data_IF_727555688230
#
_entry.id   IF_727555688230
#
_cell.length_a   1.000
_cell.length_b   1.000
_cell.length_c   1.000
_cell.angle_alpha   90.00
_cell.angle_beta   90.00
_cell.angle_gamma   90.00
#
_symmetry.space_group_name_H-M   'P 1'
#
loop_
_entity.id
_entity.type
_entity.pdbx_description
1 polymer ?
#
# COMPACT_ATOMS: atom_id res chain seq x y z
N UNK A 1 15.91 -14.39 -7.50
CA UNK A 1 15.48 -13.60 -8.32
C UNK A 1 14.91 -12.26 -7.21
N UNK A 2 14.95 -10.93 -7.64
CA UNK A 2 14.76 -10.04 -7.05
C UNK A 2 12.98 -9.99 -5.78
N UNK A 3 13.54 -9.55 -4.75
CA UNK A 3 11.82 -9.82 -4.10
C UNK A 3 10.96 -8.71 -4.26
N UNK A 4 10.46 -8.45 -5.31
CA UNK A 4 9.26 -7.88 -6.04
C UNK A 4 8.00 -8.11 -6.34
N UNK A 5 6.94 -7.53 -6.34
CA UNK A 5 5.28 -8.08 -6.75
C UNK A 5 5.25 -8.68 -7.64
N UNK A 6 6.17 -8.80 -9.04
CA UNK A 6 6.08 -9.66 -10.02
C UNK A 6 7.00 -11.16 -9.51
N UNK A 7 7.75 -11.00 -8.69
CA UNK A 7 8.60 -12.40 -8.97
C UNK A 7 7.28 -13.01 -7.60
N UNK A 8 6.81 -12.34 -6.23
CA UNK A 8 5.74 -13.14 -5.48
C UNK A 8 4.67 -13.38 -6.64
N UNK A 9 4.10 -12.99 -7.52
CA UNK A 9 2.88 -13.37 -8.24
C UNK A 9 3.48 -14.69 -8.87
N UNK A 10 4.63 -14.76 -10.01
CA UNK A 10 5.58 -16.06 -10.23
C UNK A 10 5.48 -17.27 -9.05
N UNK A 11 5.93 -16.87 -7.96
CA UNK A 11 6.37 -17.72 -7.18
C UNK A 11 4.27 -18.26 -6.59
N UNK A 12 3.92 -17.28 -6.29
CA UNK A 12 2.45 -18.25 -5.56
C UNK A 12 1.69 -19.28 -7.31
N UNK A 13 2.13 -18.52 -8.43
CA UNK A 13 1.06 -19.13 -9.73
C UNK A 13 2.10 -20.80 -9.61
N UNK A 14 3.49 -20.12 -9.44
CA UNK A 14 4.47 -21.79 -9.55
C UNK A 14 4.19 -23.15 -8.41
N UNK A 15 3.81 -22.39 -6.81
CA UNK A 15 3.78 -22.89 -6.00
C UNK A 15 2.48 -23.43 -5.35
N UNK A 16 1.28 -22.67 -5.80
CA UNK A 16 0.03 -22.87 -5.77
C UNK A 16 -0.78 -22.15 -6.43
N UNK A 17 -1.13 -23.03 -7.92
CA UNK A 17 -1.85 -22.39 -9.36
C UNK A 17 -3.15 -22.16 -8.54
N UNK A 18 -4.05 -22.90 -7.78
CA UNK A 18 -5.43 -22.89 -7.17
C UNK A 18 -5.82 -21.50 -6.39
N UNK A 19 -4.50 -21.15 -5.83
CA UNK A 19 -4.56 -19.43 -4.97
C UNK A 19 -4.58 -18.51 -5.77
N UNK A 20 -4.41 -18.51 -6.70
CA UNK A 20 -4.19 -17.19 -7.72
C UNK A 20 -4.91 -17.27 -9.40
N UNK A 21 -6.19 -16.30 -9.56
CA UNK A 21 -6.80 -16.85 -10.41
C UNK A 21 -6.95 -15.26 -11.32
N UNK A 22 -6.23 -15.20 -12.63
CA UNK A 22 -6.23 -14.58 -13.24
C UNK A 22 -7.71 -14.45 -14.34
N UNK A 23 -7.85 -12.84 -14.30
CA UNK A 23 -9.37 -12.69 -14.94
C UNK A 23 -8.89 -11.59 -16.44
N UNK A 24 -9.51 -12.18 -17.24
CA UNK A 24 -8.84 -11.82 -18.73
C UNK A 24 -10.15 -11.12 -19.23
N UNK A 25 -11.27 -11.27 -18.70
CA UNK A 25 -12.66 -10.17 -19.21
C UNK A 25 -12.86 -8.80 -18.70
N UNK A 26 -13.43 -7.97 -19.41
CA UNK A 26 -12.89 -6.14 -19.28
C UNK A 26 -14.24 -6.51 -17.56
N UNK A 27 -13.52 -6.11 -17.06
CA UNK A 27 -14.21 -5.30 -15.27
C UNK A 27 -14.26 -3.80 -15.36
N UNK A 28 -15.28 -3.40 -14.64
CA UNK A 28 -15.46 -1.68 -14.59
C UNK A 28 -14.75 -1.98 -12.76
N UNK A 29 -13.84 -0.52 -12.87
CA UNK A 29 -13.01 -0.50 -11.62
C UNK A 29 -14.48 -0.28 -10.50
N UNK A 30 -14.71 0.39 -10.54
CA UNK A 30 -16.21 0.69 -10.19
C UNK A 30 -17.37 -0.12 -9.55
N UNK A 31 -17.22 -0.89 -8.34
CA UNK A 31 -17.65 -2.40 -7.54
C UNK A 31 -17.37 -3.59 -8.52
N UNK A 32 -16.86 -3.61 -9.74
CA UNK A 32 -16.97 -4.97 -10.79
C UNK A 32 -15.49 -5.49 -9.90
N UNK A 33 -14.37 -4.95 -9.54
CA UNK A 33 -13.17 -5.67 -8.89
C UNK A 33 -13.49 -6.08 -7.75
N UNK A 34 -13.86 -5.32 -7.01
CA UNK A 34 -14.62 -6.25 -5.51
C UNK A 34 -16.18 -6.83 -5.35
N UNK A 35 -16.80 -6.78 -6.38
CA UNK A 35 -17.77 -7.43 -6.37
C UNK A 35 -17.71 -9.30 -7.39
N UNK A 36 -16.69 -9.15 -8.00
CA UNK A 36 -16.41 -10.45 -7.85
C UNK A 36 -15.27 -11.23 -6.51
N UNK A 37 -14.66 -10.40 -6.20
CA UNK A 37 -14.36 -10.59 -4.94
C UNK A 37 -14.65 -11.26 -3.35
N UNK A 38 -16.10 -10.42 -3.73
CA UNK A 38 -17.29 -10.68 -2.48
C UNK A 38 -17.83 -12.02 -3.00
N UNK A 39 -18.28 -12.23 -4.72
CA UNK A 39 -18.75 -13.08 -4.65
C UNK A 39 -18.04 -14.83 -4.36
N UNK A 40 -16.49 -15.15 -4.34
CA UNK A 40 -15.71 -15.66 -4.20
C UNK A 40 -15.60 -16.11 -2.53
N UNK A 41 -15.83 -14.60 -2.21
CA UNK A 41 -15.49 -14.64 -0.76
C UNK A 41 -16.98 -15.74 0.46
N UNK A 42 -17.97 -15.31 -0.53
CA UNK A 42 -19.35 -16.06 -0.23
C UNK A 42 -19.39 -17.18 -0.35
N UNK A 43 -18.70 -17.61 -1.12
CA UNK A 43 -18.16 -19.33 -1.16
C UNK A 43 -17.08 -20.12 -0.38
N UNK A 44 -16.54 -18.75 0.85
CA UNK A 44 -15.45 -19.05 1.59
C UNK A 44 -13.86 -18.95 0.49
N UNK A 45 -13.97 -18.45 -0.85
CA UNK A 45 -12.75 -18.81 -1.65
C UNK A 45 -11.92 -17.14 -1.41
N UNK A 46 -11.15 -17.61 -1.31
CA UNK A 46 -9.52 -16.21 -1.53
C UNK A 46 -8.63 -16.46 -2.08
N UNK A 47 -8.94 -16.34 -3.63
CA UNK A 47 -7.73 -16.19 -4.18
C UNK A 47 -6.92 -14.93 -4.44
N UNK A 48 -6.06 -14.77 -4.86
CA UNK A 48 -5.18 -13.60 -5.49
C UNK A 48 -5.85 -13.67 -6.85
N UNK A 49 -6.17 -12.34 -7.13
CA UNK A 49 -7.39 -11.74 -8.13
C UNK A 49 -6.41 -10.97 -8.99
N UNK A 50 -5.65 -11.30 -10.20
CA UNK A 50 -4.86 -10.37 -11.28
C UNK A 50 -5.95 -10.45 -12.38
N UNK A 51 -6.46 -8.82 -12.68
CA UNK A 51 -7.05 -8.30 -13.37
C UNK A 51 -6.51 -7.91 -14.31
N UNK A 52 -5.96 -8.55 -15.93
CA UNK A 52 -5.45 -8.59 -16.96
C UNK A 52 -6.04 -7.45 -17.73
N UNK A 53 -7.76 -6.75 -17.22
CA UNK A 53 -8.44 -5.78 -18.38
C UNK A 53 -9.39 -4.85 -17.69
N UNK A 54 -8.65 -4.06 -17.14
CA UNK A 54 -9.54 -3.08 -16.18
C UNK A 54 -10.21 -1.94 -17.06
N UNK A 55 -11.42 -1.44 -17.26
CA UNK A 55 -12.13 -0.91 -18.23
C UNK A 55 -11.19 0.38 -18.11
N UNK A 56 -11.02 1.52 -19.12
CA UNK A 56 -10.47 2.52 -18.83
C UNK A 56 -9.10 2.79 -18.66
N UNK A 57 -8.00 1.83 -18.34
CA UNK A 57 -6.62 1.56 -17.76
C UNK A 57 -5.84 0.71 -18.66
N UNK A 58 -4.70 1.08 -18.80
CA UNK A 58 -3.92 0.06 -19.30
C UNK A 58 -3.23 -0.54 -18.52
N UNK A 59 -3.65 -0.36 -17.29
CA UNK A 59 -2.62 -1.11 -16.29
C UNK A 59 -3.50 -2.71 -15.86
N UNK A 60 -2.88 -3.63 -15.49
CA UNK A 60 -3.43 -4.61 -14.85
C UNK A 60 -3.47 -4.13 -13.17
N UNK A 61 -4.95 -4.76 -12.62
CA UNK A 61 -4.82 -5.02 -11.32
C UNK A 61 -5.01 -6.20 -10.42
N UNK A 62 -4.27 -5.96 -9.35
CA UNK A 62 -4.10 -7.01 -8.37
C UNK A 62 -4.77 -7.01 -6.98
N UNK A 63 -5.50 -7.94 -6.23
CA UNK A 63 -5.79 -7.57 -4.92
C UNK A 63 -6.11 -9.56 -4.26
N UNK A 64 -6.55 -9.21 -2.88
CA UNK A 64 -6.38 -10.53 -2.39
C UNK A 64 -4.97 -11.13 -2.02
N UNK A 65 -3.62 -10.25 -2.39
CA UNK A 65 -2.29 -10.96 -2.29
C UNK A 65 -1.74 -11.65 -1.28
N UNK A 66 -2.73 -10.95 -0.34
CA UNK A 66 -1.97 -11.54 1.37
C UNK A 66 -3.49 -11.89 1.95
N UNK A 67 -4.54 -12.35 1.07
CA UNK A 67 -5.93 -12.69 2.06
C UNK A 67 -5.52 -14.14 2.70
N UNK A 68 -4.76 -15.01 3.17
CA UNK A 68 -4.59 -15.70 3.18
C UNK A 68 -2.90 -16.36 4.40
N UNK A 69 -3.26 -17.50 5.03
CA UNK A 69 -1.70 -17.59 5.59
C UNK A 69 -0.82 -18.33 5.89
N UNK A 70 -0.85 -19.28 4.30
CA UNK A 70 -0.26 -20.23 3.34
C UNK A 70 0.57 -18.92 2.18
N UNK A 71 -0.27 -17.94 2.00
CA UNK A 71 0.38 -16.86 1.21
C UNK A 71 1.42 -16.28 1.67
N UNK A 72 1.03 -15.76 2.84
CA UNK A 72 1.88 -15.20 3.53
C UNK A 72 2.87 -15.85 3.98
N UNK A 73 2.97 -16.71 4.64
CA UNK A 73 3.78 -18.15 4.65
C UNK A 73 5.00 -18.66 3.68
N UNK A 74 4.49 -18.65 2.45
CA UNK A 74 4.82 -18.79 1.17
C UNK A 74 5.69 -17.19 1.08
N UNK A 75 5.29 -16.08 1.09
CA UNK A 75 6.21 -14.76 1.26
C UNK A 75 7.57 -14.27 2.08
N UNK A 76 7.13 -15.50 3.10
CA UNK A 76 8.35 -15.01 4.24
C UNK A 76 8.99 -16.53 4.38
N UNK A 77 8.83 -17.62 3.14
CA UNK A 77 9.62 -18.34 3.67
C UNK A 77 9.52 -19.52 3.99
N UNK A 78 8.51 -20.10 4.97
CA UNK A 78 7.88 -20.61 5.76
C UNK A 78 7.03 -21.60 5.99
N UNK A 79 6.24 -22.42 6.74
CA UNK A 79 5.49 -23.25 7.35
C UNK A 79 4.24 -22.25 7.70
N UNK A 80 3.23 -22.12 7.73
CA UNK A 80 1.67 -21.61 8.02
C UNK A 80 2.13 -22.03 10.11
N UNK A 81 2.19 -22.74 10.34
CA UNK A 81 2.17 -22.99 11.66
C UNK A 81 3.49 -22.01 12.53
N UNK A 82 4.56 -21.74 11.70
CA UNK A 82 5.73 -21.17 11.85
C UNK A 82 5.38 -19.77 11.76
N UNK A 83 4.36 -19.02 10.89
CA UNK A 83 4.41 -18.06 10.13
C UNK A 83 4.58 -16.95 11.68
N UNK A 84 3.82 -17.11 12.47
CA UNK A 84 3.85 -16.03 13.65
C UNK A 84 5.40 -16.05 14.30
N UNK A 85 6.08 -16.89 14.34
CA UNK A 85 6.94 -16.97 15.11
C UNK A 85 8.51 -16.28 14.29
N UNK A 86 8.23 -16.50 13.09
CA UNK A 86 9.21 -16.38 12.10
C UNK A 86 9.16 -14.61 11.56
N UNK A 87 7.75 -14.10 11.72
CA UNK A 87 7.60 -13.09 11.45
C UNK A 87 8.20 -12.24 12.69
N UNK A 88 7.77 -12.66 14.42
CA UNK A 88 8.72 -12.03 15.55
C UNK A 88 9.49 -11.57 15.66
N UNK A 89 10.41 -12.93 15.08
CA UNK A 89 11.56 -13.46 15.19
C UNK A 89 12.92 -12.54 14.40
N UNK A 90 11.96 -12.38 13.00
CA UNK A 90 12.19 -11.19 11.97
C UNK A 90 12.41 -9.92 12.77
N UNK A 91 11.76 -9.53 13.10
CA UNK A 91 10.81 -8.33 13.07
C UNK A 91 11.46 -7.72 14.72
N UNK A 92 12.59 -8.67 15.59
CA UNK A 92 13.40 -8.58 16.64
C UNK A 92 14.78 -8.24 16.09
N UNK A 93 15.01 -8.38 14.42
CA UNK A 93 16.44 -8.43 13.74
C UNK A 93 16.15 -7.18 12.90
N UNK A 94 16.13 -5.86 12.47
CA UNK A 94 15.70 -4.97 11.50
C UNK A 94 17.07 -5.30 10.99
N UNK A 95 16.89 -4.51 9.59
CA UNK A 95 17.56 -4.68 8.48
C UNK A 95 17.87 -3.61 7.84
N UNK A 96 19.12 -2.71 8.27
CA UNK A 96 18.96 -1.16 7.14
C UNK A 96 18.81 -1.40 5.87
N UNK A 97 18.09 -0.19 5.31
CA UNK A 97 17.80 -0.31 4.09
C UNK A 97 19.13 -0.22 2.92
N UNK A 98 18.97 -1.09 1.90
CA UNK A 98 20.21 -0.20 0.88
C UNK A 98 19.69 0.67 0.54
N UNK A 99 20.76 2.05 -0.09
CA UNK A 99 20.20 2.99 -1.46
C UNK A 99 21.17 2.72 -2.28
N UNK A 100 19.95 3.13 -3.69
CA UNK A 100 20.56 2.88 -5.37
C UNK A 100 20.53 3.78 -5.87
N UNK A 101 20.75 3.94 -6.85
CA UNK A 101 20.94 5.24 -8.13
C UNK A 101 19.75 5.15 -9.46
N UNK A 102 19.80 3.49 -9.50
CA UNK A 102 18.54 3.39 -10.67
C UNK A 102 17.51 2.32 -10.28
N UNK A 103 16.36 2.65 -10.59
CA UNK A 103 14.88 2.02 -10.13
C UNK A 103 13.99 1.33 -11.16
N UNK A 104 13.54 0.45 -11.11
CA UNK A 104 12.74 0.28 -11.86
C UNK A 104 11.06 0.42 -11.88
N UNK A 105 11.15 1.34 -10.49
CA UNK A 105 9.82 2.28 -10.34
C UNK A 105 9.52 3.43 -10.95
N UNK A 106 10.70 4.10 -11.76
CA UNK A 106 11.65 5.15 -11.86
C UNK A 106 11.26 5.15 -14.08
N UNK A 107 11.23 4.08 -14.01
CA UNK A 107 11.28 3.73 -15.82
C UNK A 107 10.24 4.56 -16.29
N UNK A 108 9.26 4.92 -16.18
CA UNK A 108 7.45 5.99 -16.50
C UNK A 108 7.83 7.37 -15.50
N UNK A 109 8.04 8.33 -15.80
CA UNK A 109 7.98 9.19 -14.99
C UNK A 109 6.90 10.67 -15.24
N UNK A 110 6.03 10.87 -14.56
CA UNK A 110 4.66 12.14 -15.11
C UNK A 110 4.88 12.79 -13.92
N UNK A 111 5.22 13.88 -14.42
CA UNK A 111 5.48 15.23 -13.73
C UNK A 111 4.11 16.35 -14.24
N UNK A 112 3.95 17.05 -13.08
CA UNK A 112 3.16 18.07 -13.04
C UNK A 112 1.42 18.18 -13.77
N UNK A 113 1.04 18.43 -14.82
CA UNK A 113 -0.02 18.75 -15.29
C UNK A 113 0.05 16.80 -16.04
N UNK A 114 1.05 16.32 -15.88
CA UNK A 114 0.53 14.85 -16.83
C UNK A 114 0.56 14.16 -15.57
N UNK A 115 0.65 14.07 -14.36
CA UNK A 115 0.84 13.33 -13.30
C UNK A 115 -0.74 13.25 -12.94
N UNK A 116 -1.73 12.24 -13.82
CA UNK A 116 -3.36 12.15 -13.64
C UNK A 116 -3.07 10.56 -12.94
N UNK A 117 -4.14 11.14 -11.75
CA UNK A 117 -4.86 10.26 -11.05
C UNK A 117 -5.59 8.68 -12.13
N UNK A 118 -6.94 9.42 -13.10
CA UNK A 118 -7.32 8.59 -13.86
C UNK A 118 -6.38 8.00 -14.57
N UNK A 119 -4.60 7.95 -14.82
CA UNK A 119 -4.00 6.94 -15.24
C UNK A 119 -3.90 5.77 -14.71
N UNK A 120 -4.44 5.65 -13.44
CA UNK A 120 -4.33 4.66 -12.62
C UNK A 120 -5.97 3.68 -12.51
N UNK A 121 -5.65 2.10 -12.17
CA UNK A 121 -7.29 1.82 -12.50
C UNK A 121 -7.60 1.49 -10.94
N UNK A 122 -7.70 2.72 -10.13
CA UNK A 122 -8.26 3.09 -8.96
C UNK A 122 -9.35 2.70 -9.05
N UNK A 123 -9.92 1.84 -8.00
CA UNK A 123 -11.63 1.43 -8.23
C UNK A 123 -12.00 1.92 -6.60
N UNK A 124 -13.56 2.00 -7.09
CA UNK A 124 -14.77 2.39 -6.09
C UNK A 124 -14.84 0.97 -5.43
N UNK A 125 -14.93 0.76 -4.24
CA UNK A 125 -15.09 -0.42 -3.32
C UNK A 125 -16.19 -1.03 -2.94
N UNK A 126 -16.91 -0.28 -2.76
CA UNK A 126 -18.32 -0.36 -2.03
C UNK A 126 -19.43 0.55 -2.62
N UNK A 127 -20.87 0.28 -2.77
CA UNK A 127 -21.81 1.08 -3.35
C UNK A 127 -22.06 2.71 -3.13
N UNK A 128 -21.81 3.40 -0.89
CA UNK A 128 -21.83 4.06 -0.17
C UNK A 128 -20.31 5.00 -0.19
N UNK A 129 -18.85 4.40 -0.78
CA UNK A 129 -18.17 4.90 -0.88
C UNK A 129 -18.37 6.49 -1.91
N UNK A 130 -17.40 7.08 -1.06
CA UNK A 130 -17.53 8.58 -1.56
C UNK A 130 -16.84 9.01 -3.03
N UNK A 131 -15.97 8.13 -3.02
CA UNK A 131 -15.22 8.13 -4.86
C UNK A 131 -14.74 7.10 -4.60
N UNK A 132 -13.69 6.98 -5.85
CA UNK A 132 -12.80 5.48 -6.05
C UNK A 132 -11.64 6.00 -4.55
N UNK A 133 -10.84 5.13 -4.27
CA UNK A 133 -9.89 4.93 -3.09
C UNK A 133 -8.45 4.28 -3.84
N UNK A 134 -7.36 4.77 -2.91
CA UNK A 134 -5.88 4.40 -3.10
C UNK A 134 -6.21 3.56 -1.88
N UNK A 135 -5.96 1.90 -1.69
CA UNK A 135 -6.02 1.38 -0.13
C UNK A 135 -5.09 0.35 -0.30
N UNK A 136 -4.41 0.10 -1.10
CA UNK A 136 -3.08 -0.98 -1.05
C UNK A 136 -1.75 0.03 -1.14
N UNK A 137 -2.26 1.44 -0.80
CA UNK A 137 -0.51 2.74 -1.00
C UNK A 137 -0.55 2.99 0.68
N UNK A 138 1.26 2.36 0.16
CA UNK A 138 2.35 2.67 1.62
C UNK A 138 2.86 4.44 2.02
N UNK A 139 1.63 4.92 2.48
CA UNK A 139 2.04 6.32 2.36
C UNK A 139 3.69 6.66 3.77
N UNK A 140 4.97 7.20 2.79
CA UNK A 140 5.86 7.51 3.20
C UNK A 140 5.87 8.90 3.89
N UNK A 141 6.41 9.34 4.60
CA UNK A 141 7.11 10.65 5.35
C UNK A 141 8.31 10.80 6.04
N UNK A 142 8.66 11.99 6.65
CA UNK A 142 9.69 12.31 7.46
C UNK A 142 8.84 13.22 8.70
N UNK A 143 9.37 12.73 9.57
CA UNK A 143 9.45 13.38 10.83
C UNK A 143 9.88 14.52 11.38
N UNK A 144 9.54 15.50 11.14
CA UNK A 144 10.38 17.08 11.05
C UNK A 144 11.08 17.52 12.40
N UNK A 145 10.92 16.61 13.53
CA UNK A 145 11.93 16.62 14.46
C UNK A 145 12.85 15.56 14.89
N UNK A 146 12.64 14.84 14.27
CA UNK A 146 13.45 13.62 14.35
C UNK A 146 14.53 13.12 12.77
N UNK A 147 13.85 13.55 11.49
CA UNK A 147 14.30 13.11 10.65
C UNK A 147 13.81 11.89 10.03
N UNK A 148 13.54 10.64 11.32
CA UNK A 148 13.21 9.47 10.98
C UNK A 148 12.13 9.08 9.52
N UNK A 149 12.01 8.31 8.85
CA UNK A 149 10.70 7.80 8.34
C UNK A 149 9.79 7.02 8.90
N UNK A 150 8.35 7.42 8.38
CA UNK A 150 7.54 6.63 8.70
C UNK A 150 6.93 6.32 7.45
N UNK A 151 6.46 4.85 7.01
CA UNK A 151 5.55 4.45 6.05
C UNK A 151 4.50 3.66 6.97
N UNK A 152 3.34 3.80 6.39
CA UNK A 152 2.26 3.52 6.87
C UNK A 152 0.81 3.18 6.10
N UNK A 153 0.34 2.56 6.14
CA UNK A 153 -1.05 2.68 4.97
C UNK A 153 -1.93 3.14 5.63
N UNK A 154 -2.76 4.02 4.45
CA UNK A 154 -3.84 4.44 5.14
C UNK A 154 -4.89 4.94 3.60
N UNK A 155 -6.02 4.62 3.90
CA UNK A 155 -7.02 5.15 2.69
C UNK A 155 -6.74 6.36 1.90
N UNK A 156 -6.81 6.41 0.61
CA UNK A 156 -6.39 7.88 -0.10
C UNK A 156 -7.48 8.07 -1.24
N UNK A 157 -8.85 9.03 -0.65
CA UNK A 157 -9.87 9.38 -1.16
C UNK A 157 -9.23 10.01 -2.84
N UNK A 158 -9.46 9.89 -4.30
CA UNK A 158 -9.33 10.68 -5.61
C UNK A 158 -10.38 11.67 -5.11
N UNK A 159 -9.96 12.96 -5.11
CA UNK A 159 -10.66 14.25 -5.12
C UNK A 159 -10.43 15.19 -6.52
N UNK A 160 -9.82 14.69 -7.30
CA UNK A 160 -9.46 15.11 -8.42
C UNK A 160 -8.12 14.74 -8.76
N UNK A 161 -7.92 15.32 -10.55
CA UNK A 161 -6.64 14.49 -11.19
C UNK A 161 -5.63 14.19 -10.75
N UNK A 162 -4.93 15.51 -9.55
CA UNK A 162 -4.08 15.67 -8.58
C UNK A 162 -4.47 15.68 -7.55
N UNK A 163 -5.23 14.95 -7.05
CA UNK A 163 -5.74 15.36 -5.56
C UNK A 163 -6.05 14.22 -4.77
N UNK A 164 -5.21 13.85 -3.29
CA UNK A 164 -5.78 12.70 -2.74
C UNK A 164 -6.11 12.81 -1.34
N UNK A 165 -7.36 12.93 -1.37
CA UNK A 165 -8.12 12.72 0.55
C UNK A 165 -7.05 11.86 1.26
N UNK A 166 -6.30 12.52 2.59
CA UNK A 166 -5.86 11.14 3.72
C UNK A 166 -6.25 11.23 4.71
N UNK A 167 -6.72 9.94 4.81
CA UNK A 167 -8.03 9.44 6.19
C UNK A 167 -6.38 8.83 7.32
N UNK A 168 -6.01 9.86 8.40
CA UNK A 168 -5.37 9.74 9.40
C UNK A 168 -6.11 9.45 10.39
N UNK A 169 -5.99 7.88 11.24
CA UNK A 169 -6.74 7.40 12.62
C UNK A 169 -5.27 8.59 13.71
N UNK A 170 -6.51 9.33 14.41
CA UNK A 170 -5.98 10.62 15.47
C UNK A 170 -4.50 9.52 16.17
N UNK A 171 -3.95 8.39 16.50
CA UNK A 171 -3.23 7.89 17.06
C UNK A 171 -2.01 6.75 16.11
N UNK A 172 -2.56 7.49 14.48
CA UNK A 172 -1.26 6.90 13.66
C UNK A 172 -0.46 7.96 13.65
N UNK A 173 1.34 7.45 13.54
CA UNK A 173 2.58 7.98 13.56
C UNK A 173 2.29 8.96 11.79
N UNK A 174 1.81 8.33 11.04
CA UNK A 174 1.19 9.45 10.16
C UNK A 174 0.42 10.85 10.43
N UNK A 175 -0.52 10.75 11.11
CA UNK A 175 -1.28 11.86 12.09
C UNK A 175 -0.93 12.72 12.83
N UNK A 176 0.63 12.07 13.07
CA UNK A 176 0.92 13.04 15.02
C UNK A 176 2.20 13.21 13.99
N UNK A 177 2.78 13.26 13.00
CA UNK A 177 4.24 13.71 12.37
C UNK A 177 3.29 15.08 11.05
N UNK A 178 1.68 14.67 10.50
CA UNK A 178 1.41 15.94 9.99
C UNK A 178 0.79 17.00 10.80
N UNK A 179 0.27 16.52 12.01
CA UNK A 179 0.07 17.54 12.80
C UNK A 179 1.58 18.79 13.12
N UNK A 180 2.71 18.03 13.52
CA UNK A 180 3.98 19.17 13.84
C UNK A 180 4.01 19.59 12.61
N UNK A 181 3.77 19.42 11.10
CA UNK A 181 4.08 20.06 9.95
C UNK A 181 3.25 21.08 9.89
N UNK A 182 2.16 20.80 10.33
CA UNK A 182 0.56 21.93 10.58
C UNK A 182 1.15 22.98 11.58
N UNK A 183 1.92 22.65 12.80
CA UNK A 183 2.17 23.57 14.02
C UNK A 183 3.77 24.17 13.62
N UNK A 184 4.19 24.08 12.65
CA UNK A 184 5.47 24.57 12.05
C UNK A 184 4.77 25.31 10.73
N UNK A 185 3.44 25.26 10.40
CA UNK A 185 3.08 25.70 9.19
C UNK A 185 3.81 25.78 7.79
N UNK A 186 4.61 24.28 7.59
CA UNK A 186 5.27 24.37 6.77
C UNK A 186 4.52 22.65 6.00
N UNK A 187 4.99 22.56 4.58
CA UNK A 187 3.58 21.81 3.92
C UNK A 187 4.95 20.26 4.54
N UNK A 188 4.20 19.18 4.06
CA UNK A 188 4.63 17.91 4.56
C UNK A 188 4.95 17.34 2.97
N UNK A 189 6.01 16.71 3.07
CA UNK A 189 6.62 16.00 1.68
C UNK A 189 6.12 14.79 2.05
N UNK A 190 5.42 13.88 1.00
CA UNK A 190 5.24 12.68 1.04
C UNK A 190 5.25 11.78 -0.40
N UNK A 191 5.11 10.63 -0.67
CA UNK A 191 5.19 9.86 -1.25
C UNK A 191 3.95 8.45 -0.99
N UNK A 192 3.71 8.02 -2.09
CA UNK A 192 2.66 6.73 -1.51
C UNK A 192 3.56 5.44 -2.36
N UNK A 193 3.25 4.54 -1.80
CA UNK A 193 4.56 3.12 -3.01
C UNK A 193 2.90 2.13 -3.20
N UNK A 194 2.93 1.69 -3.89
CA UNK A 194 1.97 1.05 -4.44
C UNK A 194 2.29 -0.59 -4.99
N UNK A 195 2.46 -1.48 -4.78
CA UNK A 195 2.72 -2.87 -5.31
C UNK A 195 4.18 -3.03 -4.97
N UNK A 196 4.41 -4.36 -4.09
CA UNK A 196 6.26 -4.38 -3.76
C UNK A 196 5.29 -5.81 -3.34
N UNK A 197 6.32 -6.52 -3.11
CA UNK A 197 6.19 -8.42 -2.33
C UNK A 197 5.67 -7.89 -1.16
N UNK A 198 4.95 -9.09 -0.67
CA UNK A 198 3.87 -9.11 0.18
C UNK A 198 4.40 -8.61 1.67
N UNK A 199 5.64 -8.88 2.00
CA UNK A 199 6.28 -8.79 3.11
C UNK A 199 6.81 -7.18 3.16
N UNK A 200 6.74 -6.16 2.25
CA UNK A 200 6.86 -4.91 1.97
C UNK A 200 5.68 -4.05 2.98
N UNK A 201 4.67 -4.55 2.56
CA UNK A 201 2.77 -4.37 3.33
C UNK A 201 3.14 -4.94 4.41
N UNK A 202 3.70 -5.78 4.88
CA UNK A 202 3.55 -6.25 6.19
C UNK A 202 4.36 -5.51 6.89
N UNK A 203 5.07 -4.90 6.76
CA UNK A 203 6.08 -4.10 6.99
C UNK A 203 5.56 -2.52 7.53
N UNK A 204 4.61 -2.10 6.59
CA UNK A 204 4.32 -1.00 6.96
C UNK A 204 2.85 -1.20 7.65
N UNK A 205 2.04 -2.38 8.50
CA UNK A 205 1.41 -2.34 9.22
C UNK A 205 1.98 -3.08 10.40
N UNK A 206 3.20 -3.00 10.99
CA UNK A 206 4.15 -3.55 11.91
C UNK A 206 3.31 -2.68 13.09
N UNK A 207 3.88 -2.83 14.35
CA UNK A 207 3.65 -2.26 15.50
C UNK A 207 4.99 -2.12 16.02
N UNK A 208 5.96 -1.19 15.97
CA UNK A 208 7.21 -0.98 15.93
C UNK A 208 6.84 0.51 17.20
N UNK A 209 8.03 0.19 17.83
CA UNK A 209 7.90 1.27 19.50
C UNK A 209 8.64 2.84 18.83
N UNK A 210 7.49 3.57 18.99
CA UNK A 210 8.08 5.09 18.50
C UNK A 210 7.69 5.40 16.93
N UNK A 211 7.77 6.20 16.44
CA UNK A 211 7.96 6.54 14.88
C UNK A 211 9.48 6.43 14.23
N UNK A 212 9.10 5.40 13.63
CA UNK A 212 10.27 4.91 12.53
C UNK A 212 10.57 3.46 13.03
N UNK A 213 11.14 2.76 11.81
CA UNK A 213 11.72 1.38 11.61
C UNK A 213 11.08 0.76 10.34
N UNK A 214 10.00 1.10 9.45
CA UNK A 214 9.40 0.33 9.12
C UNK A 214 10.24 0.02 7.56
N UNK A 215 11.09 0.82 7.31
CA UNK A 215 12.11 0.79 5.74
C UNK A 215 13.12 -0.59 6.44
N UNK A 216 13.46 -0.90 7.88
CA UNK A 216 14.17 -1.65 8.43
C UNK A 216 13.51 -3.18 8.72
N UNK A 217 12.25 -2.65 8.82
CA UNK A 217 11.20 -3.52 9.48
C UNK A 217 10.75 -4.36 8.23
N UNK A 218 10.55 -3.94 7.05
CA UNK A 218 10.51 -4.26 5.61
C UNK A 218 11.53 -5.12 4.91
N UNK A 219 12.67 -4.71 5.35
CA UNK A 219 14.06 -5.42 4.85
C UNK A 219 14.24 -6.93 5.84
N UNK A 220 13.85 -6.47 7.49
CA UNK A 220 13.60 -7.44 8.15
C UNK A 220 12.95 -9.09 7.06
N UNK A 221 11.80 -8.71 7.41
CA UNK A 221 10.79 -9.40 7.31
C UNK A 221 10.67 -10.00 5.38
N UNK A 222 11.54 -8.93 4.41
CA UNK A 222 12.29 -9.65 3.05
C UNK A 222 13.31 -10.65 3.13
N UNK A 223 14.05 -10.42 4.53
CA UNK A 223 15.10 -11.41 4.34
C UNK A 223 16.59 -10.65 3.81
N UNK A 224 16.18 -9.83 3.07
CA UNK A 224 17.34 -9.01 2.52
C UNK A 224 16.80 -7.65 2.17
N UNK A 225 18.33 -6.52 2.72
CA UNK A 225 17.91 -5.29 2.46
C UNK A 225 16.69 -4.43 1.63
N UNK A 226 15.77 -3.52 2.29
CA UNK A 226 14.61 -2.59 1.09
C UNK A 226 15.98 -1.74 0.45
N UNK A 227 15.77 -2.15 -0.87
CA UNK A 227 16.18 -0.99 -1.63
C UNK A 227 15.14 -0.01 -1.61
N UNK A 228 16.13 1.39 -1.58
CA UNK A 228 15.46 2.62 -1.72
C UNK A 228 16.23 3.21 -2.82
N UNK A 229 15.48 4.61 -3.40
CA UNK A 229 15.69 4.70 -4.29
C UNK A 229 15.29 6.61 -3.94
N UNK A 230 15.75 7.72 -4.18
CA UNK A 230 15.65 9.08 -4.03
C UNK A 230 14.48 9.45 -4.93
N UNK A 231 12.87 9.86 -4.38
CA UNK A 231 12.18 10.34 -5.01
C UNK A 231 12.49 11.53 -5.95
N UNK A 232 11.55 11.95 -6.92
CA UNK A 232 11.57 12.63 -7.84
C UNK A 232 11.80 13.90 -7.68
N UNK A 233 10.22 14.49 -7.43
CA UNK A 233 10.15 15.93 -6.50
C UNK A 233 9.89 15.81 -4.95
N UNK A 234 10.49 14.93 -4.51
CA UNK A 234 10.04 15.05 -2.80
C UNK A 234 11.37 15.32 -2.37
N UNK A 235 11.90 15.20 -1.27
CA UNK A 235 12.87 14.54 0.11
C UNK A 235 12.76 13.63 0.16
N UNK A 236 12.24 12.69 -0.34
CA UNK A 236 12.00 11.13 0.86
C UNK A 236 12.87 10.44 -0.48
N UNK A 237 12.92 9.18 0.00
CA UNK A 237 13.62 7.75 -0.17
C UNK A 237 12.79 6.89 -0.34
N UNK A 238 12.18 5.88 -1.06
CA UNK A 238 10.81 5.18 -2.15
C UNK A 238 11.06 4.04 -2.41
N UNK A 239 10.92 2.77 -2.21
CA UNK A 239 11.34 1.65 -2.58
C UNK A 239 11.38 1.85 -4.28
N UNK A 240 12.29 1.15 -4.22
CA UNK A 240 13.14 1.35 -5.81
C UNK A 240 12.07 -0.07 -6.68
N UNK A 241 11.59 -0.90 -6.16
CA UNK A 241 11.20 -2.45 -6.70
C UNK A 241 9.84 -2.11 -6.72
N UNK A 242 9.33 -0.87 -6.08
CA UNK A 242 7.42 -0.99 -6.30
C UNK A 242 7.00 -0.62 -7.66
N UNK A 243 6.10 -0.88 -7.75
CA UNK A 243 5.10 -1.33 -9.22
C UNK A 243 4.99 0.60 -9.77
N UNK A 244 4.33 1.76 -8.35
CA UNK A 244 3.91 2.69 -9.02
C UNK A 244 4.42 3.27 -7.81
N UNK A 245 5.02 4.76 -7.48
CA UNK A 245 4.90 5.52 -6.49
C UNK A 245 4.67 7.01 -6.95
N UNK A 246 3.23 7.51 -6.03
CA UNK A 246 2.86 8.96 -6.32
C UNK A 246 3.76 10.09 -5.11
N UNK A 247 3.93 10.85 -6.01
CA UNK A 247 4.72 11.93 -5.15
C UNK A 247 4.27 13.38 -5.04
N UNK A 248 3.77 13.65 -3.64
CA UNK A 248 3.10 15.46 -3.61
C UNK A 248 3.54 15.41 -2.46
N UNK A 249 2.81 17.20 -1.64
CA UNK A 249 2.68 17.91 -0.83
C UNK A 249 1.65 17.49 0.03
N UNK A 250 1.44 17.70 0.86
CA UNK A 250 0.29 17.44 1.99
C UNK A 250 0.71 19.26 2.51
N UNK A 251 -0.56 20.39 2.19
CA UNK A 251 -0.49 21.70 2.52
C UNK A 251 -0.88 21.65 4.29
N UNK A 252 -0.23 22.76 4.86
CA UNK A 252 -0.07 22.45 6.25
C UNK A 252 -1.78 23.47 6.47
N UNK A 253 -2.53 22.77 7.90
CA UNK A 253 -3.78 23.23 8.21
C UNK A 253 -5.24 23.91 6.55
N UNK A 254 -4.95 22.61 5.84
CA UNK A 254 -5.44 22.63 4.78
C UNK A 254 -6.17 21.41 4.74
N UNK A 255 -7.83 21.45 4.63
CA UNK A 255 -8.82 20.79 4.51
C UNK A 255 -9.34 19.98 3.07
N UNK A 256 -10.09 19.07 2.93
CA UNK A 256 -11.52 19.08 2.36
C UNK A 256 -12.12 17.78 2.32
N UNK A 257 -13.54 17.97 2.52
CA UNK A 257 -14.30 16.60 2.84
C UNK A 257 -13.83 15.89 2.29
N UNK A 258 -13.88 14.61 3.17
CA UNK A 258 -13.69 13.14 2.61
C UNK A 258 -14.67 11.74 3.33
N UNK A 259 -14.66 10.88 2.97
CA UNK A 259 -15.60 9.95 3.18
C UNK A 259 -17.04 10.08 2.59
N UNK A 260 -17.86 9.45 3.58
CA UNK A 260 -18.07 8.04 3.78
C UNK A 260 -16.85 7.10 3.10
N UNK A 261 -16.86 6.14 4.05
CA UNK A 261 -15.88 5.12 3.38
C UNK A 261 -16.16 3.61 4.64
N UNK A 262 -16.15 2.80 3.53
CA UNK A 262 -16.43 1.25 4.50
C UNK A 262 -15.22 0.70 5.05
N UNK A 263 -15.05 0.70 6.18
CA UNK A 263 -13.91 0.57 7.04
C UNK A 263 -13.70 -1.18 7.49
N UNK A 264 -12.36 -1.76 7.83
CA UNK A 264 -12.25 -3.11 8.26
C UNK A 264 -13.30 -3.32 10.21
N UNK A 265 -14.28 -2.38 10.44
CA UNK A 265 -15.05 -3.19 11.12
C UNK A 265 -16.18 -3.65 10.55
N UNK A 266 -16.36 -3.30 9.25
CA UNK A 266 -17.40 -3.94 8.45
C UNK A 266 -18.72 -2.76 8.38
N UNK A 267 -18.48 -1.67 8.67
CA UNK A 267 -19.38 -0.50 8.60
C UNK A 267 -18.64 1.17 7.83
N UNK A 268 -19.67 1.69 7.45
CA UNK A 268 -18.89 2.82 7.13
C UNK A 268 -18.52 4.37 8.03
N UNK A 269 -17.72 4.42 7.95
CA UNK A 269 -17.25 5.17 8.69
C UNK A 269 -16.48 6.55 8.49
N UNK A 270 -16.26 7.43 9.31
CA UNK A 270 -14.88 8.44 9.12
C UNK A 270 -15.38 9.57 8.04
N UNK A 271 -16.39 9.83 7.74
CA UNK A 271 -16.45 11.47 6.81
C UNK A 271 -16.06 12.40 7.64
N UNK A 272 -15.89 13.56 7.07
CA UNK A 272 -15.46 14.89 7.28
C UNK A 272 -14.23 15.83 6.60
N UNK A 273 -13.55 16.44 7.56
CA UNK A 273 -12.98 17.58 7.00
C UNK A 273 -11.55 16.67 7.02
N UNK A 274 -11.00 16.38 5.92
CA UNK A 274 -9.23 16.30 6.22
C UNK A 274 -8.01 16.16 5.81
N UNK A 275 -6.82 15.96 5.66
CA UNK A 275 -5.66 16.81 5.06
C UNK A 275 -5.80 15.78 3.68
N UNK A 276 -4.99 16.59 2.47
CA UNK A 276 -5.28 15.90 1.03
C UNK A 276 -3.71 16.40 0.85
N UNK A 277 -3.10 15.69 -0.29
CA UNK A 277 -1.82 15.38 -0.90
C UNK A 277 -2.17 16.01 -2.49
N UNK A 278 -1.65 16.67 -2.68
CA UNK A 278 -1.24 17.81 -3.68
C UNK A 278 -0.17 16.42 -4.17
N UNK A 279 -0.48 15.90 -5.52
CA UNK A 279 0.28 15.28 -6.45
C UNK A 279 0.89 15.63 -6.86
N UNK A 280 2.28 15.65 -7.50
CA UNK A 280 3.10 16.70 -7.88
C UNK A 280 3.46 15.21 -9.28
N UNK A 281 4.28 14.64 -9.05
CA UNK A 281 4.82 13.30 -9.72
C UNK A 281 3.94 12.01 -9.68
N UNK A 282 3.92 11.29 -10.53
CA UNK A 282 3.79 9.63 -10.26
C UNK A 282 4.94 9.05 -11.42
N UNK A 283 5.59 7.66 -10.53
CA UNK A 283 6.93 6.91 -11.09
C UNK A 283 6.43 5.82 -11.11
N UNK A 284 6.66 4.98 -12.23
CA UNK A 284 6.47 3.74 -12.20
C UNK A 284 6.44 3.14 -12.96
N UNK A 285 6.86 1.51 -13.05
CA UNK A 285 7.54 0.54 -13.94
C UNK A 285 6.59 0.47 -15.34
N UNK A 286 7.44 0.16 -16.52
CA UNK A 286 6.86 -0.01 -17.29
C UNK A 286 5.71 -1.36 -17.40
N UNK A 287 4.60 -1.31 -18.12
CA UNK A 287 3.74 -1.97 -17.46
C UNK A 287 2.93 -2.37 -15.95
N UNK A 288 3.07 -1.55 -15.47
CA UNK A 288 3.14 -1.46 -14.33
C UNK A 288 2.04 -2.62 -13.36
N UNK A 289 1.64 -3.46 -12.43
CA UNK A 289 0.76 -3.70 -11.82
C UNK A 289 0.38 -3.15 -10.91
N UNK A 290 -1.02 -2.89 -10.66
CA UNK A 290 -1.68 -2.02 -9.82
C UNK A 290 -1.85 -2.83 -8.69
N UNK A 291 -1.53 -2.65 -6.90
CA UNK A 291 -1.98 -3.23 -6.11
C UNK A 291 -3.03 -2.51 -5.45
N UNK A 292 -4.16 -3.33 -5.03
CA UNK A 292 -4.87 -2.84 -3.86
C UNK A 292 -5.50 -3.71 -2.86
N UNK A 293 -6.01 -3.46 -2.14
CA UNK A 293 -6.44 -4.12 -0.81
C UNK A 293 -8.25 -3.88 -0.93
N UNK A 294 -8.90 -4.88 -0.60
CA UNK A 294 -10.46 -5.09 -0.91
C UNK A 294 -10.78 -4.32 0.66
N UNK A 295 -11.25 -3.54 1.27
CA UNK A 295 -11.33 -2.92 2.76
C UNK A 295 -12.26 -3.33 3.33
N UNK A 296 -12.44 -3.88 4.92
CA UNK A 296 -13.54 -4.42 5.40
C UNK A 296 -13.99 -6.26 5.09
N UNK A 297 -12.58 -6.91 4.17
CA UNK A 297 -12.77 -7.88 3.38
C UNK A 297 -11.06 -8.64 4.17
N UNK A 298 -11.21 -9.69 3.81
CA UNK A 298 -10.27 -11.08 4.42
C UNK A 298 -8.92 -10.56 4.06
N UNK A 299 -8.18 -9.84 3.29
CA UNK A 299 -6.97 -8.93 2.75
C UNK A 299 -6.66 -8.08 4.07
N UNK A 300 -7.89 -7.43 4.59
CA UNK A 300 -7.54 -6.34 5.04
C UNK A 300 -7.22 -6.99 6.88
N UNK A 301 -8.52 -8.02 6.96
CA UNK A 301 -8.21 -8.61 8.22
C UNK A 301 -6.87 -9.65 8.79
N UNK A 302 -6.39 -10.12 7.47
CA UNK A 302 -5.31 -11.21 7.68
C UNK A 302 -3.73 -10.26 7.82
N UNK A 303 -3.65 -8.87 6.99
CA UNK A 303 -2.46 -7.65 6.86
C UNK A 303 -2.35 -7.60 8.42
N UNK A 304 -3.78 -6.96 8.66
CA UNK A 304 -3.76 -6.11 10.00
C UNK A 304 -3.15 -7.43 11.28
N UNK A 305 -4.20 -9.00 11.02
CA UNK A 305 -4.13 -9.70 12.33
C UNK A 305 -2.53 -10.47 12.54
N UNK A 306 -1.61 -10.86 11.33
CA UNK A 306 -0.29 -11.33 11.06
C UNK A 306 0.67 -10.18 12.08
N UNK A 307 0.70 -8.88 11.78
CA UNK A 307 1.44 -8.36 12.53
C UNK A 307 1.02 -7.88 13.77
N UNK A 308 -0.13 -7.74 14.33
CA UNK A 308 -0.16 -7.59 15.95
C UNK A 308 -0.36 -8.96 16.34
N UNK A 309 -0.52 -10.51 15.75
CA UNK A 309 0.55 -11.68 16.35
C UNK A 309 1.63 -12.00 16.56
N UNK A 310 2.18 -11.52 15.88
CA UNK A 310 3.87 -11.23 15.66
C UNK A 310 4.32 -10.13 16.94
N UNK A 311 3.82 -9.28 16.94
CA UNK A 311 3.93 -7.91 18.20
C UNK A 311 3.53 -8.71 19.47
N UNK A 312 2.91 -9.65 19.93
CA UNK A 312 2.60 -10.21 21.00
C UNK A 312 3.60 -11.71 21.44
N UNK A 313 4.07 -12.31 20.07
CA UNK A 313 5.06 -13.23 20.63
C UNK A 313 6.12 -13.12 21.45
N UNK A 314 6.83 -11.63 20.99
CA UNK A 314 8.05 -10.94 21.49
C UNK A 314 8.64 -11.01 22.74
#
# INVERSE_FOLDING_TARGET
MPKDLRSFIEQLANATPDQIQMITAEVEPKFGITAIAGKLAKQGRFPALLFTNVKGSSLPLVINLTASYERLALALGTDVSEVVRVYGQRQAKPLPPRLVTEAPVQEVILKGEKAKLSTLPIPTHNELDSGPYVTGGVLICKDPDTGQYNAGIYRHEVQGEQQLGVYFQGSHHGGYIYRRYCEMNRPMEVAIAIGHYPTFILGAVSKLPGSGGEFEEAGALLGEPLELVKAKTVDLMVPARAEIVIEGIMPPNETHFEGPFGEWPGYYVGEGEKPFVQVKTITMRRNAIYYDVFPANREHLVLGSLARMGSIYR
#
